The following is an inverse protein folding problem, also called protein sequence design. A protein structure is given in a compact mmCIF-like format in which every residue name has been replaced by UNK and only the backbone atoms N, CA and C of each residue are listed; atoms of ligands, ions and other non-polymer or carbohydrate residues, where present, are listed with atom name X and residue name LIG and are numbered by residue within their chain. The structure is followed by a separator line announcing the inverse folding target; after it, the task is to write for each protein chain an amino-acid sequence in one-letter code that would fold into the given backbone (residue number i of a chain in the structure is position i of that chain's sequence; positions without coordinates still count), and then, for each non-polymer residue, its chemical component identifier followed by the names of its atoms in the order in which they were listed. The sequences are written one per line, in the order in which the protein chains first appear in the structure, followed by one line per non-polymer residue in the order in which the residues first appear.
data_IF_253919404981
#
_entry.id   IF_253919404981
#
_cell.length_a   1.000
_cell.length_b   1.000
_cell.length_c   1.000
_cell.angle_alpha   90.00
_cell.angle_beta   90.00
_cell.angle_gamma   90.00
#
_symmetry.space_group_name_H-M   'P 1'
#
loop_
_entity.id
_entity.type
_entity.pdbx_description
1 polymer ?
#
# COMPACT_ATOMS: atom_id res chain seq x y z
N UNK A 1 17.46 25.80 24.99
CA UNK A 1 16.49 25.04 24.81
C UNK A 1 16.28 24.65 23.52
N UNK A 2 16.99 25.73 22.25
CA UNK A 2 16.45 25.24 21.03
C UNK A 2 17.18 24.08 20.45
N UNK A 3 18.25 23.76 21.79
CA UNK A 3 19.52 22.41 20.23
C UNK A 3 18.29 21.38 20.84
N UNK A 4 17.33 21.09 21.62
CA UNK A 4 16.65 19.74 21.24
C UNK A 4 15.16 20.06 20.61
N UNK A 5 15.25 20.98 19.62
CA UNK A 5 14.13 21.11 18.87
C UNK A 5 15.49 20.80 17.38
N UNK A 6 16.35 21.34 17.36
CA UNK A 6 16.88 21.18 15.56
C UNK A 6 17.45 19.44 15.84
N UNK A 7 17.77 18.99 17.07
CA UNK A 7 18.00 17.65 17.22
C UNK A 7 16.57 16.80 16.57
N UNK A 8 15.21 17.42 17.52
CA UNK A 8 14.27 16.85 16.84
C UNK A 8 13.91 16.98 15.35
N UNK A 9 14.36 18.15 14.88
CA UNK A 9 14.08 18.22 13.25
C UNK A 9 14.84 17.20 12.44
N UNK A 10 15.86 17.27 13.18
CA UNK A 10 17.52 15.96 11.94
C UNK A 10 16.46 15.04 12.08
N UNK A 11 16.13 14.14 13.12
CA UNK A 11 15.06 13.14 13.15
C UNK A 11 14.27 12.62 12.32
N UNK A 12 13.18 13.92 12.29
CA UNK A 12 12.19 13.92 11.38
C UNK A 12 12.77 13.84 10.22
N UNK A 13 13.56 14.58 9.74
CA UNK A 13 14.00 14.20 8.47
C UNK A 13 14.58 12.78 7.97
N UNK A 14 15.10 12.10 8.69
CA UNK A 14 16.09 11.02 8.54
C UNK A 14 14.59 9.87 8.43
N UNK A 15 13.75 9.93 9.54
CA UNK A 15 12.58 9.31 9.26
C UNK A 15 11.98 9.50 7.86
N UNK A 16 11.68 10.92 7.79
CA UNK A 16 10.93 11.43 6.30
C UNK A 16 11.75 10.41 5.47
N UNK A 17 12.96 10.34 5.24
CA UNK A 17 14.28 10.09 4.01
C UNK A 17 13.57 8.01 4.01
N UNK A 18 13.25 7.49 5.52
CA UNK A 18 12.94 6.24 5.51
C UNK A 18 11.73 5.85 4.85
N UNK A 19 10.55 6.35 5.30
CA UNK A 19 9.30 5.78 4.91
C UNK A 19 8.65 6.66 3.48
N UNK A 20 9.66 7.46 3.08
CA UNK A 20 9.34 7.93 1.59
C UNK A 20 9.86 6.91 0.67
N UNK A 21 10.80 6.36 1.04
CA UNK A 21 11.79 5.42 -0.23
C UNK A 21 10.98 4.16 -0.02
N UNK A 22 9.73 3.82 0.57
CA UNK A 22 8.98 2.79 0.17
C UNK A 22 8.77 1.61 -0.62
N UNK A 23 10.31 0.51 -0.34
CA UNK A 23 10.22 -0.68 -0.97
C UNK A 23 10.74 -1.52 -0.35
N UNK A 24 10.10 -2.98 -0.77
CA UNK A 24 9.72 -4.49 0.06
C UNK A 24 10.30 -5.25 -1.29
N UNK A 25 10.83 -6.37 -0.35
CA UNK A 25 10.97 -7.33 -0.77
C UNK A 25 9.31 -8.59 -1.26
N UNK A 26 9.40 -9.23 -1.99
CA UNK A 26 8.28 -9.95 -2.36
C UNK A 26 8.01 -10.97 -1.62
N UNK A 27 9.30 -11.70 -0.83
CA UNK A 27 9.28 -13.36 -0.19
C UNK A 27 8.36 -12.27 1.16
N UNK A 28 7.55 -13.95 1.60
CA UNK A 28 7.08 -13.56 3.09
C UNK A 28 8.26 -12.81 4.24
N UNK A 29 9.56 -13.63 3.97
CA UNK A 29 10.42 -13.70 5.49
C UNK A 29 11.08 -11.57 5.16
N UNK A 30 10.79 -11.32 3.51
CA UNK A 30 11.13 -10.24 3.30
C UNK A 30 10.21 -9.03 4.25
N UNK A 31 8.91 -9.65 3.53
CA UNK A 31 8.55 -8.53 4.21
C UNK A 31 7.81 -8.48 5.62
N UNK A 32 8.48 -9.37 6.40
CA UNK A 32 8.01 -9.61 7.90
C UNK A 32 9.60 -8.98 8.46
N UNK A 33 11.06 -8.84 7.58
CA UNK A 33 11.90 -7.68 8.06
C UNK A 33 11.02 -6.31 8.23
N UNK A 34 10.66 -6.10 6.83
CA UNK A 34 9.95 -5.00 6.56
C UNK A 34 9.24 -4.42 7.47
N UNK A 35 8.26 -5.05 7.85
CA UNK A 35 7.56 -4.96 9.22
C UNK A 35 8.04 -4.63 10.58
N UNK A 36 8.83 -5.61 11.14
CA UNK A 36 9.43 -5.08 12.01
C UNK A 36 10.22 -4.24 11.92
N UNK A 37 10.71 -3.39 10.56
CA UNK A 37 11.31 -2.50 10.67
C UNK A 37 10.32 -1.29 10.47
N UNK A 38 9.26 -0.79 9.78
CA UNK A 38 8.21 0.09 9.98
C UNK A 38 7.66 -0.16 11.96
N UNK A 39 7.35 -1.18 12.34
CA UNK A 39 6.97 -1.24 13.77
C UNK A 39 7.90 -0.37 14.61
N UNK A 40 9.63 -0.32 14.22
CA UNK A 40 10.54 0.61 15.06
C UNK A 40 10.53 2.10 14.69
N UNK A 41 10.38 2.20 13.18
CA UNK A 41 10.07 3.28 13.08
C UNK A 41 8.82 4.02 13.61
N UNK A 42 7.73 3.41 13.79
CA UNK A 42 6.47 4.01 14.09
C UNK A 42 6.49 4.47 15.27
N UNK A 43 7.11 4.06 16.40
CA UNK A 43 7.43 3.46 18.11
C UNK A 43 7.95 4.84 18.09
N UNK A 44 9.13 5.28 17.11
CA UNK A 44 10.25 6.21 16.89
C UNK A 44 9.22 7.73 17.04
N UNK A 45 8.55 7.79 16.17
CA UNK A 45 7.76 8.76 15.29
C UNK A 45 6.90 9.49 16.68
N UNK A 46 5.97 8.15 17.37
CA UNK A 46 4.88 8.04 18.61
C UNK A 46 5.57 8.81 19.90
N UNK A 47 6.99 8.41 19.78
CA UNK A 47 7.60 9.03 21.29
C UNK A 47 8.08 10.42 20.44
N UNK A 48 7.88 10.90 19.27
CA UNK A 48 8.81 12.04 19.08
C UNK A 48 7.55 13.52 19.09
N UNK A 49 6.00 12.87 18.45
CA UNK A 49 4.63 12.98 19.07
C UNK A 49 4.68 13.89 20.56
N UNK A 50 4.80 12.57 21.22
CA UNK A 50 4.65 12.33 22.99
C UNK A 50 5.65 13.59 23.56
N UNK A 51 6.65 13.94 23.08
CA UNK A 51 7.57 14.92 23.36
C UNK A 51 7.25 16.13 23.16
N UNK A 52 7.15 16.43 21.76
CA UNK A 52 6.22 17.46 20.99
C UNK A 52 5.15 17.77 21.63
N UNK A 53 4.22 16.90 21.93
CA UNK A 53 2.92 17.61 22.83
C UNK A 53 3.31 18.37 24.07
N UNK A 54 4.12 18.06 24.71
CA UNK A 54 4.88 18.81 26.13
C UNK A 54 5.29 20.36 25.82
N UNK A 55 5.36 20.57 24.77
CA UNK A 55 5.97 21.71 24.55
C UNK A 55 5.29 23.02 23.51
N UNK A 56 4.94 24.00 24.44
CA UNK A 56 3.96 24.83 23.88
C UNK A 56 5.10 25.99 23.36
N UNK A 57 5.14 25.59 21.86
CA UNK A 57 6.30 26.47 21.16
C UNK A 57 5.99 26.99 19.76
N UNK A 58 5.95 27.89 18.86
CA UNK A 58 5.51 27.82 17.37
C UNK A 58 6.57 26.62 16.74
N UNK A 59 7.47 26.82 16.84
CA UNK A 59 8.62 25.83 16.25
C UNK A 59 8.31 24.19 16.55
N UNK A 60 7.59 24.13 17.42
CA UNK A 60 7.55 22.64 18.47
C UNK A 60 6.00 22.27 17.49
N UNK A 61 5.23 23.40 17.44
CA UNK A 61 3.69 22.98 16.83
C UNK A 61 4.25 22.43 15.02
N UNK A 62 4.78 23.26 14.67
CA UNK A 62 5.28 23.23 12.89
C UNK A 62 5.89 21.11 12.87
N UNK A 63 6.84 21.15 13.83
CA UNK A 63 7.42 19.53 14.17
C UNK A 63 6.47 18.70 14.57
N UNK A 64 5.26 18.79 15.03
CA UNK A 64 4.51 18.17 15.61
C UNK A 64 3.34 17.99 14.27
N UNK A 65 2.87 18.79 13.84
CA UNK A 65 2.65 18.61 12.44
C UNK A 65 3.31 17.67 11.55
N UNK A 66 4.78 18.15 11.22
CA UNK A 66 5.35 16.96 10.04
C UNK A 66 5.63 15.46 11.05
N UNK A 67 5.45 15.10 12.39
CA UNK A 67 5.82 14.27 12.82
C UNK A 67 4.24 13.98 12.71
N UNK A 68 3.41 14.35 12.75
CA UNK A 68 1.86 13.74 12.59
C UNK A 68 1.93 12.90 11.38
N UNK A 69 2.19 13.41 9.91
CA UNK A 69 2.31 13.39 8.71
C UNK A 69 3.08 12.04 8.23
N UNK A 70 3.95 11.76 9.21
CA UNK A 70 5.15 10.80 8.97
C UNK A 70 4.46 9.76 9.81
N UNK A 71 3.31 10.28 11.02
CA UNK A 71 3.03 8.79 11.57
C UNK A 71 1.82 8.20 10.33
N UNK A 72 0.92 9.08 9.88
CA UNK A 72 -0.19 8.44 8.93
C UNK A 72 0.41 7.76 7.59
N UNK A 73 2.11 8.24 7.20
CA UNK A 73 2.93 7.41 5.99
C UNK A 73 2.98 6.44 6.50
N UNK A 74 3.59 6.39 7.65
CA UNK A 74 4.14 5.02 8.35
C UNK A 74 3.16 4.02 8.43
N UNK A 75 2.04 4.33 8.98
CA UNK A 75 0.59 3.83 9.19
C UNK A 75 0.54 3.28 7.98
N UNK A 76 0.17 3.97 6.85
CA UNK A 76 -0.35 3.36 5.70
C UNK A 76 0.65 2.72 4.60
N UNK A 77 2.05 2.60 5.50
CA UNK A 77 3.31 1.66 5.03
C UNK A 77 2.64 0.45 5.64
N UNK A 78 2.50 0.07 7.01
CA UNK A 78 2.58 -0.63 7.42
C UNK A 78 1.05 -1.55 6.85
N UNK A 79 0.08 -0.81 7.04
CA UNK A 79 -1.13 -1.58 6.29
C UNK A 79 -0.91 -1.74 4.63
N UNK A 80 0.29 -1.20 3.84
CA UNK A 80 0.30 -1.96 2.57
C UNK A 80 1.50 -3.05 2.83
N UNK A 81 1.73 -3.11 3.71
CA UNK A 81 2.88 -4.64 4.60
C UNK A 81 1.47 -5.24 4.76
N UNK A 82 1.38 -5.27 5.29
CA UNK A 82 0.01 -6.48 5.57
C UNK A 82 -0.71 -6.65 4.86
N UNK A 83 -1.00 -6.21 3.51
CA UNK A 83 -2.16 -6.76 2.24
C UNK A 83 -0.55 -7.41 1.59
N UNK A 84 0.49 -6.60 1.36
CA UNK A 84 1.70 -7.58 0.65
C UNK A 84 1.85 -9.01 1.39
N UNK A 85 1.76 -9.10 2.78
CA UNK A 85 1.71 -10.71 3.70
C UNK A 85 1.10 -11.48 3.23
N UNK A 86 -0.19 -10.98 3.07
CA UNK A 86 -1.64 -11.49 3.01
C UNK A 86 -1.54 -12.89 1.57
N UNK A 87 -0.81 -12.34 0.31
CA UNK A 87 -0.14 -12.90 -0.47
C UNK A 87 1.01 -13.64 -0.24
N UNK A 88 2.09 -12.96 0.32
CA UNK A 88 3.21 -14.00 0.40
C UNK A 88 2.88 -15.17 1.26
N UNK A 89 1.98 -15.32 2.44
CA UNK A 89 1.71 -16.23 3.00
C UNK A 89 1.37 -17.49 2.10
N UNK A 90 0.95 -17.56 0.80
CA UNK A 90 0.78 -18.82 0.12
C UNK A 90 2.17 -19.56 0.33
N UNK A 91 3.38 -18.79 0.25
CA UNK A 91 4.91 -19.41 -0.18
C UNK A 91 4.77 -20.67 0.79
N UNK A 92 4.09 -20.46 2.65
CA UNK A 92 4.48 -21.21 3.70
C UNK A 92 3.24 -22.83 3.01
N UNK A 93 1.91 -22.11 2.41
CA UNK A 93 1.34 -23.17 1.94
C UNK A 93 2.14 -24.48 0.83
N UNK A 94 2.87 -23.59 0.09
CA UNK A 94 3.02 -24.30 -1.38
C UNK A 94 3.96 -25.01 -0.67
N UNK A 95 5.62 -24.81 0.20
CA UNK A 95 6.51 -24.66 1.11
C UNK A 95 5.74 -26.28 1.42
N UNK A 96 4.87 -26.67 2.53
CA UNK A 96 4.11 -27.47 2.88
C UNK A 96 3.65 -28.35 2.25
N UNK A 97 3.19 -28.30 1.42
CA UNK A 97 2.50 -29.26 0.08
C UNK A 97 3.83 -29.80 -0.44
N UNK A 98 4.54 -29.00 -0.65
CA UNK A 98 5.39 -29.28 -1.46
C UNK A 98 6.63 -30.28 -1.17
N UNK A 99 6.99 -30.18 0.25
CA UNK A 99 7.70 -30.73 1.22
C UNK A 99 6.61 -32.11 1.55
N UNK A 100 5.46 -32.18 1.77
CA UNK A 100 4.62 -33.25 2.20
C UNK A 100 4.60 -34.14 0.72
N UNK A 101 4.56 -33.38 -0.29
CA UNK A 101 4.54 -34.62 -1.71
C UNK A 101 6.02 -35.43 -2.13
N UNK A 102 7.34 -34.59 -1.65
CA UNK A 102 8.15 -35.09 -1.63
C UNK A 102 8.66 -35.74 -0.92
N UNK A 103 8.12 -35.80 0.59
CA UNK A 103 8.90 -36.97 1.76
C UNK A 103 7.50 -38.07 1.28
N UNK A 104 6.53 -38.13 0.82
CA UNK A 104 5.74 -38.94 0.30
C UNK A 104 6.25 -39.71 -0.70
N UNK A 105 6.65 -39.40 -2.00
CA UNK A 105 7.34 -39.79 -3.31
C UNK A 105 8.66 -40.43 -2.53
N UNK A 106 9.47 -39.79 -1.67
CA UNK A 106 10.35 -40.66 -1.66
C UNK A 106 10.63 -41.59 -0.36
N UNK A 107 9.44 -41.86 0.13
CA UNK A 107 8.98 -43.11 1.28
C UNK A 107 8.15 -44.33 0.18
N UNK A 108 7.53 -43.52 -0.57
CA UNK A 108 7.39 -44.63 -2.06
C UNK A 108 8.28 -45.25 -2.83
N UNK A 109 9.92 -44.61 -2.20
CA UNK A 109 10.82 -45.21 -3.54
C UNK A 109 11.79 -46.43 -2.32
N UNK A 110 11.09 -46.10 -1.15
CA UNK A 110 12.11 -47.10 -0.32
C UNK A 110 11.62 -48.79 -0.56
N UNK A 111 12.98 -49.84 -0.20
CA UNK A 111 12.45 -51.36 -0.33
C UNK A 111 11.20 -51.88 0.13
N UNK A 112 11.16 -51.37 1.38
CA UNK A 112 10.28 -51.63 2.08
C UNK A 112 8.70 -51.58 1.86
N UNK A 113 8.28 -50.34 0.73
CA UNK A 113 7.09 -49.77 0.25
C UNK A 113 6.10 -50.66 -0.14
N UNK A 114 6.42 -51.78 -0.48
CA UNK A 114 6.04 -52.74 -1.42
C UNK A 114 6.22 -53.84 -0.89
N UNK A 115 5.05 -54.60 -0.32
CA UNK A 115 4.88 -56.18 0.06
C UNK A 115 5.87 -57.32 -0.87
N UNK A 116 6.85 -57.59 -0.52
CA UNK A 116 7.53 -58.96 -1.26
C UNK A 116 6.32 -59.87 -1.78
N UNK A 117 5.26 -59.93 -1.55
CA UNK A 117 3.95 -60.62 -2.16
C UNK A 117 3.63 -59.68 -3.69
N UNK A 118 3.66 -58.98 -3.38
CA UNK A 118 3.02 -58.06 -4.80
C UNK A 118 4.22 -57.63 -5.82
N UNK A 119 5.41 -57.81 -5.47
CA UNK A 119 6.23 -57.72 -6.70
C UNK A 119 6.56 -59.30 -7.10
N UNK A 120 6.57 -59.97 -6.57
CA UNK A 120 6.36 -61.32 -6.97
C UNK A 120 5.11 -62.01 -7.60
N UNK A 121 4.06 -61.41 -7.47
CA UNK A 121 3.10 -61.89 -7.95
C UNK A 121 2.60 -61.04 -9.15
N UNK A 122 3.30 -59.95 -8.96
CA UNK A 122 2.74 -58.99 -9.75
C UNK A 122 3.06 -57.88 -11.36
N UNK A 123 3.38 -57.99 -12.40
CA UNK A 123 4.11 -56.96 -12.93
C UNK A 123 3.40 -55.52 -13.04
N UNK A 124 3.54 -54.50 -12.24
CA UNK A 124 3.10 -53.10 -12.64
C UNK A 124 3.18 -51.90 -12.88
N UNK A 125 4.11 -52.04 -13.43
CA UNK A 125 5.33 -50.86 -13.99
C UNK A 125 4.18 -49.75 -14.85
N UNK A 126 3.47 -50.50 -15.56
CA UNK A 126 2.40 -49.68 -16.29
C UNK A 126 1.33 -48.88 -15.41
N UNK A 127 0.98 -49.44 -14.45
CA UNK A 127 0.13 -48.94 -13.21
C UNK A 127 0.75 -47.58 -12.51
N UNK A 128 2.02 -48.36 -12.03
CA UNK A 128 2.50 -47.11 -11.12
C UNK A 128 3.42 -46.62 -12.10
N UNK A 129 3.73 -45.96 -13.47
CA UNK A 129 3.64 -45.32 -14.37
C UNK A 129 2.26 -44.22 -14.63
N UNK A 130 1.09 -45.18 -14.59
CA UNK A 130 -0.27 -44.21 -14.84
C UNK A 130 -0.58 -43.57 -13.55
N UNK A 131 -0.24 -43.82 -12.09
CA UNK A 131 -0.59 -43.20 -11.14
C UNK A 131 0.27 -41.93 -10.84
N UNK A 132 1.40 -42.17 -11.16
CA UNK A 132 2.73 -40.98 -11.19
C UNK A 132 2.06 -39.69 -12.38
N UNK A 133 1.62 -40.31 -13.62
CA UNK A 133 0.92 -39.55 -14.41
C UNK A 133 -0.20 -38.84 -13.69
N UNK A 134 -0.66 -39.28 -13.31
CA UNK A 134 -1.88 -38.73 -12.77
C UNK A 134 -1.48 -37.56 -11.79
N UNK A 135 -0.72 -37.94 -11.23
CA UNK A 135 -0.25 -37.05 -9.72
C UNK A 135 0.25 -35.61 -10.60
N UNK A 136 1.17 -36.36 -12.02
CA UNK A 136 1.70 -34.99 -12.10
C UNK A 136 0.66 -33.99 -13.00
N UNK A 137 -0.52 -34.24 -13.80
CA UNK A 137 -1.54 -33.82 -14.03
C UNK A 137 -2.31 -32.74 -12.97
N UNK A 138 -2.56 -33.40 -11.93
CA UNK A 138 -3.24 -32.98 -10.77
C UNK A 138 -2.04 -31.41 -9.86
N UNK A 139 -0.90 -31.75 -9.85
CA UNK A 139 0.20 -30.83 -9.84
C UNK A 139 -0.31 -29.18 -10.97
N UNK A 140 -0.24 -29.83 -12.20
CA UNK A 140 -0.24 -28.96 -13.52
C UNK A 140 -1.42 -28.08 -13.08
N UNK A 141 -2.44 -28.93 -12.96
CA UNK A 141 -3.81 -28.21 -12.55
C UNK A 141 -3.91 -27.46 -11.96
N UNK A 142 -3.35 -27.41 -10.42
CA UNK A 142 -3.06 -26.73 -9.55
C UNK A 142 -2.41 -25.34 -9.31
N UNK A 143 -1.39 -25.81 -10.66
CA UNK A 143 -0.47 -24.51 -11.39
C UNK A 143 -1.30 -23.67 -11.96
N UNK A 144 -2.07 -24.31 -12.69
CA UNK A 144 -2.86 -23.36 -13.45
C UNK A 144 -3.83 -22.56 -13.16
N UNK A 145 -5.01 -23.12 -11.83
CA UNK A 145 -5.85 -22.52 -10.82
C UNK A 145 -5.01 -21.42 -10.25
N UNK A 146 -3.82 -21.79 -9.78
CA UNK A 146 -3.34 -20.73 -8.77
C UNK A 146 -2.74 -19.26 -9.97
N UNK A 147 -2.39 -19.71 -11.25
CA UNK A 147 -2.01 -18.38 -12.02
C UNK A 147 -3.42 -17.87 -12.21
N UNK A 148 -4.64 -18.65 -12.94
CA UNK A 148 -5.54 -17.64 -12.86
C UNK A 148 -6.43 -17.01 -11.72
N UNK A 149 -6.13 -17.24 -11.07
CA UNK A 149 -6.58 -16.37 -9.20
C UNK A 149 -5.39 -15.34 -9.21
N UNK A 150 -4.01 -15.61 -9.56
CA UNK A 150 -3.66 -14.32 -8.99
C UNK A 150 -3.61 -13.78 -10.29
N UNK A 151 -3.94 -13.88 -11.75
CA UNK A 151 -4.12 -12.80 -12.42
C UNK A 151 -5.97 -12.10 -12.38
N UNK A 152 -6.61 -13.06 -11.88
CA UNK A 152 -8.21 -12.41 -11.31
C UNK A 152 -7.50 -11.45 -10.19
N UNK A 153 -6.75 -11.63 -9.34
CA UNK A 153 -6.60 -11.11 -8.37
C UNK A 153 -6.30 -9.45 -8.72
N UNK A 154 -5.06 -9.29 -9.53
CA UNK A 154 -4.48 -8.67 -9.76
C UNK A 154 -5.38 -7.45 -10.87
N UNK A 155 -6.19 -8.41 -12.05
CA UNK A 155 -7.11 -7.32 -12.32
C UNK A 155 -7.75 -6.76 -11.53
N UNK A 156 -8.62 -6.98 -10.05
CA UNK A 156 -9.52 -6.83 -9.79
C UNK A 156 -8.69 -5.63 -8.95
N UNK A 157 -7.32 -5.80 -8.48
CA UNK A 157 -6.68 -4.90 -7.23
C UNK A 157 -6.73 -3.41 -8.35
N UNK A 158 -6.12 -3.68 -9.84
CA UNK A 158 -5.88 -2.80 -10.46
C UNK A 158 -7.54 -1.77 -11.00
N UNK A 159 -8.22 -2.75 -10.84
CA UNK A 159 -9.62 -1.66 -11.04
C UNK A 159 -10.12 -0.80 -9.62
N UNK A 160 -9.86 -1.34 -8.51
CA UNK A 160 -9.99 -1.08 -7.47
C UNK A 160 -9.05 0.44 -6.99
N UNK A 161 -7.73 0.57 -7.71
CA UNK A 161 -6.86 1.40 -7.62
C UNK A 161 -7.72 2.45 -8.80
N UNK A 162 -7.61 2.13 -9.83
CA UNK A 162 -8.24 3.29 -10.67
C UNK A 162 -9.23 4.00 -10.20
N UNK A 163 -10.29 3.01 -9.70
CA UNK A 163 -11.30 3.73 -8.63
C UNK A 163 -11.33 4.73 -7.87
N UNK A 164 -10.15 4.34 -6.54
CA UNK A 164 -9.97 4.92 -5.85
C UNK A 164 -9.24 6.46 -6.72
N UNK A 165 -8.74 6.44 -7.58
CA UNK A 165 -8.01 7.82 -8.01
C UNK A 165 -9.34 8.30 -8.53
N UNK A 166 -9.87 7.79 -9.58
CA UNK A 166 -11.30 8.44 -9.95
C UNK A 166 -11.57 9.27 -8.94
N UNK A 167 -12.13 8.20 -7.95
CA UNK A 167 -12.68 9.35 -6.40
C UNK A 167 -11.98 10.61 -6.79
N UNK A 168 -11.14 10.36 -6.01
CA UNK A 168 -9.99 11.52 -5.76
C UNK A 168 -9.78 12.32 -6.67
N UNK A 169 -9.67 12.24 -7.50
CA UNK A 169 -9.88 13.42 -8.60
C UNK A 169 -11.32 14.33 -9.11
N UNK A 170 -12.35 13.21 -8.12
CA UNK A 170 -13.75 14.20 -8.27
C UNK A 170 -13.78 14.59 -7.10
N UNK A 171 -13.33 14.42 -5.91
CA UNK A 171 -13.12 14.91 -5.06
C UNK A 171 -12.15 16.57 -4.83
N UNK A 172 -11.19 16.36 -5.88
CA UNK A 172 -10.19 17.60 -5.81
C UNK A 172 -11.34 18.79 -7.06
N UNK A 173 -11.68 18.08 -7.66
CA UNK A 173 -12.84 19.30 -8.93
C UNK A 173 -13.62 19.58 -8.38
N UNK A 174 -14.40 18.65 -7.33
CA UNK A 174 -15.24 19.36 -6.47
C UNK A 174 -14.91 20.60 -5.69
N UNK A 175 -14.04 20.48 -4.81
CA UNK A 175 -13.37 21.64 -4.22
C UNK A 175 -13.16 22.62 -4.93
N UNK A 176 -12.50 22.51 -6.01
CA UNK A 176 -11.83 23.44 -7.00
C UNK A 176 -13.14 24.42 -7.69
N UNK A 177 -14.15 23.53 -7.84
CA UNK A 177 -15.35 24.05 -8.04
C UNK A 177 -16.27 25.24 -7.01
N UNK A 178 -15.90 24.52 -5.74
CA UNK A 178 -16.46 25.46 -4.77
C UNK A 178 -15.58 26.47 -4.52
N UNK A 179 -14.37 26.73 -4.45
CA UNK A 179 -13.15 27.62 -4.47
C UNK A 179 -13.20 28.87 -5.45
N UNK A 180 -13.95 28.23 -6.52
CA UNK A 180 -14.36 29.20 -7.80
C UNK A 180 -15.70 29.27 -7.17
N UNK A 181 -15.54 31.02 -6.60
CA UNK A 181 -16.89 31.82 -6.46
C UNK A 181 -16.86 33.20 -7.68
N UNK A 182 -18.06 32.50 -8.77
CA UNK A 182 -18.09 33.35 -9.72
C UNK A 182 -18.47 34.45 -9.01
N UNK A 183 -19.55 34.80 -8.27
CA UNK A 183 -20.33 35.96 -7.79
C UNK A 183 -19.30 36.66 -6.98
N UNK A 184 -18.40 36.67 -6.64
CA UNK A 184 -17.23 37.55 -6.27
C UNK A 184 -16.90 38.13 -7.09
N UNK A 185 -16.41 37.74 -8.08
CA UNK A 185 -15.75 38.32 -9.14
C UNK A 185 -16.94 39.09 -10.38
N UNK A 186 -18.02 38.70 -10.19
CA UNK A 186 -19.02 39.25 -11.19
C UNK A 186 -19.41 41.03 -10.19
N UNK A 187 -19.59 40.57 -8.80
CA UNK A 187 -20.00 41.59 -8.07
C UNK A 187 -18.87 42.72 -8.59
N UNK A 188 -17.15 42.25 -7.88
CA UNK A 188 -16.31 43.45 -7.81
C UNK A 188 -16.32 44.13 -9.62
N UNK A 189 -16.85 42.97 -10.27
CA UNK A 189 -16.56 44.15 -11.92
C UNK A 189 -17.85 44.83 -12.44
N UNK A 190 -19.05 44.24 -11.71
CA UNK A 190 -20.22 45.24 -11.53
C UNK A 190 -20.23 46.59 -10.98
N UNK A 191 -19.92 46.49 -9.68
CA UNK A 191 -19.01 47.41 -8.71
C UNK A 191 -18.42 48.59 -9.54
N UNK A 192 -17.02 47.98 -9.84
CA UNK A 192 -16.14 48.83 -10.68
C UNK A 192 -16.83 49.56 -12.25
N UNK A 193 -17.08 48.57 -13.10
CA UNK A 193 -18.40 48.96 -14.14
C UNK A 193 -19.31 50.72 -13.51
N UNK A 194 -20.30 50.33 -12.57
CA UNK A 194 -21.03 51.31 -12.11
C UNK A 194 -20.09 52.98 -11.24
N UNK A 195 -19.06 52.33 -10.77
CA UNK A 195 -18.41 53.33 -10.35
C UNK A 195 -16.93 53.93 -11.81
N UNK A 196 -17.06 53.17 -12.37
CA UNK A 196 -16.53 53.77 -13.81
C UNK A 196 -17.63 54.76 -14.96
N UNK A 197 -19.10 54.35 -14.72
CA UNK A 197 -20.29 54.97 -14.83
C UNK A 197 -20.39 56.75 -14.60
N UNK A 198 -20.21 56.71 -13.21
CA UNK A 198 -20.22 57.93 -12.53
C UNK A 198 -19.18 58.55 -12.35
N UNK A 199 -17.60 57.81 -12.63
CA UNK A 199 -16.60 58.68 -13.24
C UNK A 199 -16.52 59.78 -14.64
N UNK A 200 -17.11 58.98 -15.60
CA UNK A 200 -17.19 59.13 -16.74
C UNK A 200 -18.95 59.91 -17.12
N UNK A 201 -19.48 59.93 -16.35
CA UNK A 201 -20.85 60.97 -16.30
C UNK A 201 -20.17 62.09 -16.77
N UNK A 202 -20.70 63.02 -17.71
CA UNK A 202 -20.00 64.54 -17.91
C UNK A 202 -20.84 65.33 -17.03
N UNK A 203 -20.53 66.16 -16.08
CA UNK A 203 -21.10 67.08 -15.30
C UNK A 203 -21.06 68.75 -16.26
N UNK A 204 -22.36 68.22 -16.43
CA UNK A 204 -23.09 69.48 -17.26
C UNK A 204 -23.88 70.46 -16.49
N UNK A 205 -22.57 71.03 -16.15
CA UNK A 205 -22.83 72.93 -15.51
C UNK A 205 -23.60 73.52 -16.32
N UNK A 206 -25.39 73.22 -16.25
CA UNK A 206 -26.21 74.54 -16.78
C UNK A 206 -25.61 75.81 -16.18
N UNK A 207 -24.90 76.26 -16.48
CA UNK A 207 -24.85 77.69 -15.88
C UNK A 207 -26.30 79.05 -16.43
N UNK A 208 -27.14 79.12 -15.38
CA UNK A 208 -28.20 79.93 -15.82
C UNK A 208 -27.80 81.28 -17.15
#
# INVERSE_FOLDING_TARGET
MVEGLDATSIQLKDIESEVVEFNVGVSHLALDEERERYTRIRERIESIVDGLNKKETEKGRIQLETAQKLLAAATGNTETLRYLESISCLENIFTDVTKAAIVTAVGLSSEDSISQRVLESKLLTNNVKQCWNYTTQLSNLAAIHLKSAADFHIFNHEITEIRAQASQMKAVSASQIEAFSPEGQIIEASSLNDEMKVRFTPKIKLHD
#
